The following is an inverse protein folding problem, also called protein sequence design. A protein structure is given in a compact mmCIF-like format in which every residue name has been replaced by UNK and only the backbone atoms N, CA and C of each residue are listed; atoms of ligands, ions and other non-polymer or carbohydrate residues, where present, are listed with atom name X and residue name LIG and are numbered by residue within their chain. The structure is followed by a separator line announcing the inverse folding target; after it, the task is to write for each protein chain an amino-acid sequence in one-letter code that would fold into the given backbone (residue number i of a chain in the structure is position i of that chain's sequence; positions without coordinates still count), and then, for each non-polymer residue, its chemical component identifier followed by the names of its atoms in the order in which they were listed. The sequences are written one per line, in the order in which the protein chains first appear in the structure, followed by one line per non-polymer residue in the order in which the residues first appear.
data_IF_035838251423
#
_entry.id   IF_035838251423
#
_cell.length_a   1.000
_cell.length_b   1.000
_cell.length_c   1.000
_cell.angle_alpha   90.00
_cell.angle_beta   90.00
_cell.angle_gamma   90.00
#
_symmetry.space_group_name_H-M   'P 1'
#
loop_
_entity.id
_entity.type
_entity.pdbx_description
1 polymer ?
#
# COMPACT_ATOMS: atom_id res chain seq x y z
N UNK A 1 32.42 -41.21 -35.68
CA UNK A 1 33.04 -40.67 -34.84
C UNK A 1 33.04 -41.24 -33.73
N UNK A 2 34.45 -42.39 -33.20
CA UNK A 2 34.59 -43.25 -32.23
C UNK A 2 35.09 -42.07 -30.87
N UNK A 3 34.02 -42.30 -30.25
CA UNK A 3 34.48 -41.71 -28.52
C UNK A 3 36.28 -41.87 -28.42
N UNK A 4 37.12 -40.77 -28.48
CA UNK A 4 38.19 -40.97 -27.78
C UNK A 4 38.66 -41.28 -26.21
N UNK A 5 37.66 -41.32 -25.67
CA UNK A 5 37.42 -41.95 -24.16
C UNK A 5 37.67 -43.47 -24.02
N UNK A 6 38.23 -44.09 -23.09
CA UNK A 6 38.05 -45.27 -22.79
C UNK A 6 37.19 -45.41 -21.40
N UNK A 7 36.42 -46.26 -21.61
CA UNK A 7 35.37 -46.97 -20.40
C UNK A 7 35.98 -46.93 -19.60
N UNK A 8 35.56 -47.09 -18.13
CA UNK A 8 36.09 -47.14 -16.92
C UNK A 8 36.17 -48.52 -16.77
N UNK A 9 35.61 -49.39 -17.22
CA UNK A 9 35.97 -50.95 -17.53
C UNK A 9 37.12 -51.02 -18.16
N UNK A 10 37.63 -50.58 -19.43
CA UNK A 10 38.74 -50.46 -19.91
C UNK A 10 39.91 -50.07 -19.50
N UNK A 11 40.07 -49.07 -18.60
CA UNK A 11 40.86 -48.33 -17.56
C UNK A 11 41.20 -49.29 -16.63
N UNK A 12 40.43 -49.70 -16.00
CA UNK A 12 40.68 -51.04 -14.97
C UNK A 12 40.92 -52.05 -15.75
N UNK A 13 40.80 -52.46 -16.41
CA UNK A 13 41.43 -53.86 -17.29
C UNK A 13 42.77 -53.56 -17.80
N UNK A 14 43.24 -52.40 -18.57
CA UNK A 14 44.34 -52.13 -18.58
C UNK A 14 45.21 -51.23 -17.77
N UNK A 15 45.18 -50.88 -16.75
CA UNK A 15 45.60 -51.06 -15.17
C UNK A 15 46.03 -52.20 -14.60
N UNK A 16 44.98 -53.44 -15.08
CA UNK A 16 45.10 -54.89 -13.99
C UNK A 16 46.41 -55.38 -14.98
N UNK A 17 45.93 -55.36 -16.41
CA UNK A 17 47.01 -55.88 -17.57
C UNK A 17 48.79 -55.18 -17.24
N UNK A 18 48.77 -54.23 -16.61
CA UNK A 18 50.20 -53.12 -16.24
C UNK A 18 50.35 -52.32 -17.89
N UNK A 19 49.13 -52.09 -18.75
CA UNK A 19 49.11 -51.29 -19.85
C UNK A 19 49.25 -49.64 -19.52
N UNK A 20 48.30 -49.40 -18.02
CA UNK A 20 48.50 -47.95 -18.10
C UNK A 20 49.48 -47.97 -16.95
N UNK A 21 50.55 -47.15 -17.16
CA UNK A 21 51.33 -46.36 -16.11
C UNK A 21 50.80 -46.17 -14.65
N UNK A 22 50.88 -46.67 -13.41
CA UNK A 22 50.25 -46.39 -12.30
C UNK A 22 50.13 -44.99 -12.17
N UNK A 23 49.42 -43.96 -12.27
CA UNK A 23 49.11 -43.01 -12.14
C UNK A 23 50.04 -42.24 -10.87
N UNK A 24 50.77 -42.46 -10.59
CA UNK A 24 51.80 -41.88 -9.19
C UNK A 24 50.47 -40.81 -8.81
N UNK A 25 49.84 -41.00 -7.76
CA UNK A 25 49.39 -39.90 -6.90
C UNK A 25 50.44 -38.91 -6.59
N UNK A 26 50.58 -37.97 -7.07
CA UNK A 26 51.41 -36.83 -6.64
C UNK A 26 51.11 -36.59 -5.13
N UNK A 27 51.97 -36.89 -4.44
CA UNK A 27 51.63 -36.82 -3.07
C UNK A 27 51.26 -35.35 -2.95
N UNK A 28 50.46 -34.78 -2.05
CA UNK A 28 49.84 -33.35 -2.05
C UNK A 28 51.33 -32.58 -1.51
N UNK A 29 51.96 -31.95 -1.88
CA UNK A 29 53.50 -31.36 -1.69
C UNK A 29 53.03 -31.24 -0.04
N UNK A 30 53.99 -31.42 0.86
CA UNK A 30 53.59 -30.90 2.07
C UNK A 30 53.70 -29.35 2.11
N UNK A 31 54.19 -28.72 1.18
CA UNK A 31 54.05 -27.59 1.28
C UNK A 31 52.48 -27.11 1.42
N UNK A 32 51.53 -27.92 0.50
CA UNK A 32 50.52 -27.66 -0.17
C UNK A 32 49.40 -27.70 1.08
N UNK A 33 50.05 -28.96 2.09
CA UNK A 33 49.23 -29.21 3.63
C UNK A 33 49.69 -28.24 4.34
N UNK A 34 50.78 -27.98 4.83
CA UNK A 34 51.03 -26.45 5.60
C UNK A 34 50.41 -25.64 5.03
N UNK A 35 50.25 -25.28 3.99
CA UNK A 35 49.80 -24.63 3.22
C UNK A 35 47.93 -24.15 3.70
N UNK A 36 47.43 -25.16 3.89
CA UNK A 36 46.20 -25.60 4.55
C UNK A 36 46.33 -25.35 5.91
N UNK A 37 46.16 -23.68 5.85
CA UNK A 37 45.90 -23.21 7.37
C UNK A 37 44.40 -23.99 8.18
N UNK A 38 44.42 -24.23 9.23
CA UNK A 38 43.65 -24.17 9.87
C UNK A 38 41.74 -23.23 9.61
N UNK A 39 41.14 -23.47 9.84
CA UNK A 39 39.77 -22.95 9.77
C UNK A 39 39.62 -21.91 11.03
N UNK A 40 39.52 -20.41 10.80
CA UNK A 40 39.55 -19.22 11.85
C UNK A 40 38.89 -19.46 12.30
N UNK A 41 37.45 -20.27 12.59
CA UNK A 41 36.77 -20.68 13.78
C UNK A 41 37.05 -21.56 14.73
N UNK A 42 38.56 -21.89 14.47
CA UNK A 42 39.30 -22.93 15.74
C UNK A 42 39.96 -22.06 16.56
N UNK A 43 40.24 -20.61 15.85
CA UNK A 43 40.94 -19.85 16.56
C UNK A 43 40.01 -18.37 17.04
N UNK A 44 38.81 -18.57 16.98
CA UNK A 44 37.82 -17.55 17.78
C UNK A 44 37.77 -18.17 18.76
N UNK A 45 37.96 -16.82 20.17
CA UNK A 45 37.26 -16.43 21.55
C UNK A 45 35.62 -16.57 21.49
N UNK A 46 34.93 -17.34 22.68
CA UNK A 46 33.84 -17.83 22.31
C UNK A 46 32.93 -16.15 22.94
N UNK A 47 33.36 -15.61 23.40
CA UNK A 47 33.28 -14.00 23.84
C UNK A 47 33.73 -13.09 22.72
N UNK A 48 33.72 -13.58 21.35
CA UNK A 48 34.25 -12.34 19.93
C UNK A 48 33.14 -11.81 19.82
N UNK A 49 33.62 -10.11 19.44
CA UNK A 49 32.11 -9.49 19.05
C UNK A 49 32.03 -9.99 17.31
N UNK A 50 30.76 -11.22 17.40
CA UNK A 50 30.26 -11.30 16.43
C UNK A 50 29.93 -10.35 15.25
N UNK A 51 29.38 -9.01 15.05
CA UNK A 51 29.35 -8.22 14.00
C UNK A 51 30.71 -7.81 13.93
N UNK A 52 32.00 -8.02 14.32
CA UNK A 52 33.02 -7.82 14.20
C UNK A 52 33.54 -8.27 12.73
N UNK A 53 33.13 -9.92 13.10
CA UNK A 53 33.74 -11.27 12.15
C UNK A 53 32.39 -11.03 10.83
N UNK A 54 31.20 -10.56 10.91
CA UNK A 54 30.53 -10.57 9.55
C UNK A 54 29.67 -9.56 9.90
N UNK A 55 30.14 -8.40 9.18
CA UNK A 55 29.63 -6.79 9.21
C UNK A 55 28.76 -6.90 8.38
N UNK A 56 28.67 -7.48 6.88
CA UNK A 56 27.78 -7.16 5.63
C UNK A 56 27.22 -8.49 5.16
N UNK A 57 26.35 -8.54 4.52
CA UNK A 57 25.46 -9.72 3.78
C UNK A 57 26.83 -10.33 2.88
N UNK A 58 27.01 -11.32 2.86
CA UNK A 58 27.86 -12.20 2.74
C UNK A 58 27.43 -13.71 2.14
N UNK A 59 28.10 -14.28 1.21
CA UNK A 59 28.09 -15.79 1.24
C UNK A 59 28.36 -16.69 2.35
N UNK A 60 27.79 -17.80 3.05
CA UNK A 60 28.11 -18.77 3.61
C UNK A 60 29.66 -19.25 3.90
N UNK A 61 30.56 -19.27 4.74
CA UNK A 61 31.66 -19.36 4.59
C UNK A 61 31.91 -20.26 6.07
N UNK A 62 32.32 -21.89 5.67
CA UNK A 62 32.38 -22.66 6.96
C UNK A 62 33.74 -22.85 7.74
N UNK A 63 34.52 -21.54 6.94
CA UNK A 63 35.83 -21.25 7.67
C UNK A 63 36.08 -20.48 8.64
N UNK A 64 35.11 -19.75 8.76
CA UNK A 64 34.52 -18.64 9.43
C UNK A 64 33.59 -18.68 10.55
N UNK A 65 32.55 -19.33 10.20
CA UNK A 65 31.48 -19.78 10.99
C UNK A 65 31.53 -20.36 12.06
N UNK A 66 31.80 -20.30 13.42
CA UNK A 66 32.00 -21.00 14.57
C UNK A 66 31.10 -22.40 15.40
N UNK A 67 29.87 -22.54 14.31
CA UNK A 67 28.88 -23.16 14.55
C UNK A 67 28.87 -24.21 13.55
N UNK A 68 28.53 -25.76 14.07
CA UNK A 68 28.52 -26.89 13.73
C UNK A 68 27.33 -27.50 12.98
N UNK A 69 26.69 -26.06 11.92
CA UNK A 69 25.60 -26.26 11.06
C UNK A 69 25.46 -26.95 10.61
N UNK A 70 24.23 -28.01 10.42
CA UNK A 70 24.14 -29.40 9.16
C UNK A 70 22.92 -28.81 8.68
N UNK A 71 22.94 -29.05 7.27
CA UNK A 71 21.47 -29.55 6.35
C UNK A 71 21.72 -30.28 5.41
N UNK A 72 20.21 -30.77 4.98
CA UNK A 72 20.05 -31.69 3.84
C UNK A 72 19.77 -33.35 4.67
N UNK A 73 19.26 -34.47 3.81
CA UNK A 73 18.70 -35.41 3.83
C UNK A 73 20.07 -35.84 3.51
N UNK A 74 20.70 -36.97 4.53
CA UNK A 74 22.02 -37.96 4.15
C UNK A 74 22.09 -39.13 3.93
N UNK A 75 21.94 -39.50 2.49
CA UNK A 75 23.03 -40.54 1.97
C UNK A 75 24.62 -41.00 2.44
N UNK A 76 25.21 -39.65 2.31
CA UNK A 76 26.42 -39.80 2.95
C UNK A 76 26.96 -38.67 4.10
N UNK A 77 27.20 -38.52 5.21
CA UNK A 77 26.97 -37.46 6.51
C UNK A 77 28.68 -36.73 6.22
N UNK A 78 30.04 -37.10 5.36
CA UNK A 78 30.96 -36.34 4.74
C UNK A 78 30.71 -35.28 3.85
N UNK A 79 29.55 -35.04 3.34
CA UNK A 79 29.69 -34.55 2.19
C UNK A 79 28.82 -33.23 2.72
N UNK A 80 29.38 -32.02 3.22
CA UNK A 80 28.45 -30.70 3.40
C UNK A 80 27.89 -30.22 2.28
N UNK A 81 26.60 -29.81 2.30
CA UNK A 81 25.88 -29.75 1.13
C UNK A 81 25.95 -27.94 1.22
N UNK A 82 26.21 -26.87 0.24
CA UNK A 82 26.64 -26.09 -0.63
C UNK A 82 25.36 -25.07 0.15
N UNK A 83 26.12 -24.42 1.87
CA UNK A 83 25.17 -23.45 2.46
C UNK A 83 25.08 -22.25 1.71
N UNK A 84 25.77 -22.47 0.58
CA UNK A 84 26.02 -20.96 -0.05
C UNK A 84 25.13 -20.45 -0.94
N UNK A 85 23.55 -21.13 -0.80
CA UNK A 85 22.59 -20.58 -1.72
C UNK A 85 21.48 -20.20 -0.72
N UNK A 86 21.77 -20.13 0.71
CA UNK A 86 20.90 -19.41 1.65
C UNK A 86 21.13 -18.22 1.55
N UNK A 87 20.58 -17.32 1.51
CA UNK A 87 20.84 -15.79 2.12
C UNK A 87 20.67 -16.12 3.47
N UNK A 88 21.82 -16.16 4.14
CA UNK A 88 21.70 -15.79 6.28
C UNK A 88 21.82 -14.21 6.20
N UNK A 89 21.26 -14.68 7.58
CA UNK A 89 20.96 -13.43 8.69
C UNK A 89 22.08 -13.38 9.01
N UNK A 90 23.50 -13.15 9.30
CA UNK A 90 24.41 -13.58 10.27
C UNK A 90 24.94 -12.24 10.56
N UNK A 91 24.68 -11.08 9.63
CA UNK A 91 25.26 -9.94 9.52
C UNK A 91 24.08 -8.90 10.32
N UNK A 92 23.02 -9.77 10.43
CA UNK A 92 21.62 -8.90 10.68
C UNK A 92 21.57 -9.49 12.81
N UNK A 93 22.37 -10.13 13.51
CA UNK A 93 22.01 -10.21 14.93
C UNK A 93 21.72 -9.23 15.77
N UNK A 94 20.85 -9.82 16.62
CA UNK A 94 19.99 -8.41 17.38
C UNK A 94 21.34 -7.55 18.02
N UNK A 95 22.51 -7.46 18.50
CA UNK A 95 23.50 -7.13 19.01
C UNK A 95 24.09 -5.76 17.98
N UNK A 96 24.23 -6.92 16.68
CA UNK A 96 24.54 -5.49 15.35
C UNK A 96 23.32 -5.10 15.27
N UNK A 97 22.28 -5.19 14.87
CA UNK A 97 20.83 -4.37 14.76
C UNK A 97 21.11 -3.37 15.86
N UNK A 98 20.67 -3.78 16.87
CA UNK A 98 20.97 -2.65 18.00
C UNK A 98 22.15 -1.51 18.18
N UNK A 99 23.17 -1.85 17.92
CA UNK A 99 24.70 -1.05 17.66
C UNK A 99 24.38 -0.05 16.69
N UNK A 100 23.84 -0.71 15.49
CA UNK A 100 23.12 -0.05 13.55
C UNK A 100 22.50 0.87 14.11
N UNK A 101 21.03 0.67 15.01
CA UNK A 101 20.22 1.68 15.87
C UNK A 101 20.32 2.33 16.33
N UNK A 102 21.49 2.23 17.08
CA UNK A 102 22.01 3.29 18.11
C UNK A 102 22.72 4.18 17.23
N UNK A 103 23.40 4.06 16.31
CA UNK A 103 24.23 5.24 15.12
C UNK A 103 23.59 5.62 14.22
N UNK A 104 22.26 5.35 14.49
CA UNK A 104 20.96 5.89 12.94
C UNK A 104 20.07 6.88 13.79
N UNK A 105 20.18 6.62 14.94
CA UNK A 105 19.42 7.64 15.74
C UNK A 105 19.49 9.03 15.42
N UNK A 106 20.64 9.70 14.83
CA UNK A 106 21.22 10.47 15.00
C UNK A 106 20.87 11.34 13.70
N UNK A 107 20.10 10.88 12.49
CA UNK A 107 19.16 10.88 11.37
C UNK A 107 17.85 10.87 11.84
N UNK A 108 17.54 10.45 12.81
CA UNK A 108 15.92 10.13 13.04
C UNK A 108 15.34 11.88 13.44
N UNK A 109 14.23 12.06 13.44
CA UNK A 109 13.84 13.24 13.95
C UNK A 109 12.61 12.54 14.67
N UNK A 110 12.15 13.39 15.93
CA UNK A 110 10.95 13.36 16.49
C UNK A 110 9.79 13.23 15.87
N UNK A 111 8.63 12.21 16.11
CA UNK A 111 7.11 12.89 15.58
C UNK A 111 6.83 13.83 16.36
N UNK A 112 6.16 14.57 15.67
CA UNK A 112 5.43 15.96 16.78
C UNK A 112 4.28 15.18 17.63
N UNK A 113 4.68 15.46 18.77
CA UNK A 113 3.54 14.66 19.50
C UNK A 113 2.23 15.58 19.67
N UNK A 114 1.89 16.50 19.34
CA UNK A 114 0.36 17.02 19.04
C UNK A 114 -0.32 16.41 17.66
N UNK A 115 0.05 15.65 16.72
CA UNK A 115 -0.43 14.97 15.78
C UNK A 115 -0.88 13.83 16.30
N UNK A 116 -2.27 13.79 17.17
CA UNK A 116 -2.94 12.85 16.93
C UNK A 116 -4.19 12.68 16.40
N UNK A 117 -4.18 11.01 15.79
CA UNK A 117 -4.82 10.39 14.81
C UNK A 117 -6.28 11.45 14.61
N UNK A 118 -6.83 12.28 15.35
CA UNK A 118 -7.70 13.12 14.64
C UNK A 118 -7.67 14.42 14.40
N UNK A 119 -6.35 14.96 15.31
CA UNK A 119 -5.77 16.21 14.64
C UNK A 119 -5.48 16.00 12.87
N UNK A 120 -4.72 15.04 12.61
CA UNK A 120 -3.89 14.72 11.48
C UNK A 120 -5.36 15.29 10.41
N UNK A 121 -6.10 14.53 10.05
CA UNK A 121 -7.82 14.97 9.46
C UNK A 121 -8.01 16.44 9.44
N UNK A 122 -7.86 16.97 10.47
CA UNK A 122 -8.12 18.25 10.27
C UNK A 122 -7.03 19.66 9.99
N UNK A 123 -5.71 18.89 10.17
CA UNK A 123 -4.64 19.99 9.94
C UNK A 123 -3.98 19.55 8.36
N UNK A 124 -4.23 18.36 7.94
CA UNK A 124 -3.78 18.00 7.08
C UNK A 124 -4.87 17.16 6.07
N UNK A 125 -5.71 17.76 5.71
CA UNK A 125 -6.53 16.87 4.76
C UNK A 125 -6.32 16.42 3.41
N UNK A 126 -5.18 16.77 3.01
CA UNK A 126 -4.56 15.98 2.03
C UNK A 126 -3.47 15.05 2.31
N UNK A 127 -4.03 13.41 1.57
CA UNK A 127 -3.55 12.26 1.73
C UNK A 127 -2.32 12.23 -0.06
N UNK A 128 -1.23 12.22 0.35
CA UNK A 128 -0.50 12.50 -0.80
C UNK A 128 0.01 10.75 -1.28
N UNK A 129 -0.42 9.82 -1.88
CA UNK A 129 0.26 8.47 -1.83
C UNK A 129 0.91 8.33 -3.07
N UNK A 130 2.16 7.49 -3.00
CA UNK A 130 3.11 7.64 -4.13
C UNK A 130 3.74 6.15 -3.90
N UNK A 131 4.52 5.15 -4.25
CA UNK A 131 4.70 3.92 -4.28
C UNK A 131 6.45 3.77 -5.02
N UNK A 132 7.20 3.12 -4.19
CA UNK A 132 9.20 3.13 -4.63
C UNK A 132 8.62 1.60 -4.60
N UNK A 133 9.76 1.14 -5.79
CA UNK A 133 9.68 -0.42 -5.96
C UNK A 133 11.48 -0.72 -6.10
N UNK A 134 11.45 -1.68 -5.55
CA UNK A 134 13.17 -1.99 -5.53
C UNK A 134 13.36 -3.45 -5.99
N UNK A 135 13.99 -3.88 -7.20
CA UNK A 135 14.43 -4.60 -7.50
C UNK A 135 15.65 -5.37 -7.99
N UNK A 136 15.52 -6.59 -8.02
CA UNK A 136 17.08 -7.08 -8.38
C UNK A 136 17.07 -6.76 -9.68
N UNK A 137 18.48 -6.12 -9.92
CA UNK A 137 18.73 -5.81 -11.59
C UNK A 137 19.44 -4.74 -11.67
N UNK A 138 19.84 -3.96 -12.87
CA UNK A 138 20.76 -3.25 -13.30
C UNK A 138 19.99 -2.02 -13.57
N UNK A 139 18.97 -1.75 -13.51
CA UNK A 139 18.16 -0.45 -14.11
C UNK A 139 16.91 -0.25 -12.47
N UNK A 140 17.54 0.66 -12.43
CA UNK A 140 16.26 1.37 -11.16
C UNK A 140 15.23 1.83 -11.51
N UNK A 141 14.58 1.65 -12.64
CA UNK A 141 13.67 2.37 -13.21
C UNK A 141 12.22 1.29 -12.95
N UNK A 142 11.23 2.02 -12.63
CA UNK A 142 10.66 1.68 -12.56
C UNK A 142 9.07 2.30 -13.07
N UNK A 143 8.35 2.07 -14.04
CA UNK A 143 7.38 3.41 -14.72
C UNK A 143 6.08 3.49 -13.62
N UNK A 144 6.04 2.39 -13.04
CA UNK A 144 5.05 2.47 -12.12
C UNK A 144 4.98 3.79 -10.76
N UNK A 145 6.41 4.13 -10.27
CA UNK A 145 6.97 5.00 -9.10
C UNK A 145 6.26 6.49 -9.47
N UNK A 146 5.81 6.50 -11.05
CA UNK A 146 5.44 7.85 -11.37
C UNK A 146 4.33 8.44 -11.08
N UNK A 147 3.19 7.31 -10.54
CA UNK A 147 1.81 7.47 -10.37
C UNK A 147 1.55 7.95 -8.98
N UNK A 148 0.76 9.28 -9.40
CA UNK A 148 0.51 9.93 -7.50
C UNK A 148 -0.89 9.51 -7.49
N UNK A 149 -1.17 9.34 -6.10
CA UNK A 149 -2.98 9.13 -5.90
C UNK A 149 -3.12 10.61 -4.82
N UNK A 150 -3.35 11.33 -5.02
CA UNK A 150 -4.07 12.23 -4.14
C UNK A 150 -5.58 12.20 -3.77
N UNK A 151 -5.54 12.34 -2.17
CA UNK A 151 -6.91 12.12 -1.41
C UNK A 151 -7.19 12.95 -0.48
N UNK A 152 -8.25 13.50 -1.16
CA UNK A 152 -9.16 14.90 0.36
C UNK A 152 -10.67 14.56 0.33
N UNK A 153 -11.42 15.02 1.61
CA UNK A 153 -12.71 15.09 1.69
C UNK A 153 -12.56 16.39 1.31
N UNK A 154 -14.23 16.19 0.75
CA UNK A 154 -15.05 17.39 0.23
C UNK A 154 -15.19 18.56 0.96
N UNK A 155 -15.99 18.04 2.16
CA UNK A 155 -16.70 19.10 3.62
C UNK A 155 -15.48 19.70 4.05
N UNK A 156 -13.90 19.53 3.50
CA UNK A 156 -12.84 20.41 4.38
C UNK A 156 -12.53 21.64 3.29
N UNK A 157 -12.70 21.22 1.87
CA UNK A 157 -12.07 22.28 0.66
C UNK A 157 -13.70 23.25 0.26
N UNK A 158 -14.53 22.79 0.46
CA UNK A 158 -15.75 24.02 -0.13
C UNK A 158 -16.68 23.79 0.70
N UNK A 159 -17.12 24.99 1.51
CA UNK A 159 -18.07 25.24 2.01
C UNK A 159 -19.36 25.60 1.46
N UNK A 160 -19.32 25.74 0.69
CA UNK A 160 -20.59 26.35 0.25
C UNK A 160 -21.31 25.46 -0.78
N UNK A 161 -22.97 25.27 -0.37
CA UNK A 161 -23.36 24.09 -1.17
C UNK A 161 -23.34 24.24 -2.85
N UNK A 162 -23.80 24.73 -3.37
CA UNK A 162 -23.53 25.36 -4.84
C UNK A 162 -22.22 25.42 -5.51
N UNK A 163 -20.98 25.65 -4.90
CA UNK A 163 -19.77 25.42 -5.00
C UNK A 163 -19.50 23.95 -5.11
N UNK A 164 -19.96 23.17 -4.11
CA UNK A 164 -19.83 21.72 -3.16
C UNK A 164 -20.79 21.01 -4.81
N UNK A 165 -22.04 21.47 -5.16
CA UNK A 165 -22.29 20.30 -6.03
C UNK A 165 -22.00 20.62 -7.86
N UNK A 166 -21.36 21.61 -7.99
CA UNK A 166 -20.51 22.05 -9.34
C UNK A 166 -19.49 21.59 -9.44
N UNK A 167 -18.69 21.26 -8.07
CA UNK A 167 -17.59 20.71 -8.10
C UNK A 167 -17.89 18.69 -8.04
N UNK A 168 -19.08 18.45 -7.35
CA UNK A 168 -19.05 17.17 -8.02
C UNK A 168 -19.36 16.85 -8.92
N UNK A 169 -19.63 17.41 -9.67
CA UNK A 169 -20.13 17.12 -11.34
C UNK A 169 -18.92 17.46 -12.21
N UNK A 170 -18.08 18.83 -11.60
CA UNK A 170 -16.83 18.59 -12.57
C UNK A 170 -15.65 17.28 -12.76
N UNK A 171 -16.01 16.83 -10.86
CA UNK A 171 -15.08 15.58 -10.75
C UNK A 171 -15.22 14.37 -11.60
N UNK A 172 -16.42 14.31 -11.61
CA UNK A 172 -17.77 12.45 -11.70
C UNK A 172 -17.42 11.48 -10.95
N UNK A 173 -16.79 10.59 -11.51
CA UNK A 173 -16.44 9.21 -11.01
C UNK A 173 -15.05 9.20 -10.04
N UNK A 174 -14.86 10.40 -9.80
CA UNK A 174 -13.58 10.78 -8.61
C UNK A 174 -13.98 11.25 -7.80
N UNK A 175 -15.64 11.02 -7.62
CA UNK A 175 -16.35 10.94 -5.95
C UNK A 175 -16.69 10.36 -5.69
N UNK A 176 -16.64 9.60 -3.91
CA UNK A 176 -17.46 8.75 -3.53
C UNK A 176 -18.05 10.05 -2.13
N UNK A 177 -19.39 9.30 -2.31
CA UNK A 177 -20.55 9.90 -1.72
C UNK A 177 -20.64 9.17 -0.53
N UNK A 178 -20.23 8.39 -0.57
CA UNK A 178 -20.39 6.99 0.78
C UNK A 178 -19.29 7.76 1.96
N UNK A 179 -18.11 8.25 1.42
CA UNK A 179 -16.77 8.14 2.71
C UNK A 179 -16.99 10.16 2.55
N UNK A 180 -17.48 10.86 1.49
CA UNK A 180 -16.95 12.13 1.10
C UNK A 180 -15.53 12.31 0.57
N UNK A 181 -15.29 11.23 -0.06
CA UNK A 181 -13.66 11.31 -0.51
C UNK A 181 -13.34 11.79 -2.00
N UNK A 182 -12.60 12.31 -2.43
CA UNK A 182 -11.94 12.68 -3.65
C UNK A 182 -10.49 11.77 -3.94
N UNK A 183 -10.43 10.83 -5.02
CA UNK A 183 -9.10 10.58 -5.43
C UNK A 183 -9.29 10.87 -6.54
N UNK A 184 -7.70 11.53 -7.32
CA UNK A 184 -6.99 12.00 -8.12
C UNK A 184 -6.27 11.61 -8.33
N UNK A 185 -6.07 10.44 -9.33
CA UNK A 185 -4.84 9.42 -9.69
C UNK A 185 -4.23 10.29 -11.02
N UNK A 186 -3.16 10.61 -10.87
CA UNK A 186 -2.23 11.50 -12.35
C UNK A 186 -0.76 10.52 -12.50
N UNK A 187 -0.75 10.16 -13.38
CA UNK A 187 0.24 9.55 -14.31
C UNK A 187 0.40 9.78 -15.92
N UNK A 188 0.46 11.11 -16.26
CA UNK A 188 0.65 11.34 -17.48
C UNK A 188 1.78 11.80 -18.20
N UNK A 189 2.49 12.43 -16.58
CA UNK A 189 3.89 13.30 -16.67
C UNK A 189 5.11 11.97 -16.49
N UNK A 190 6.07 11.96 -17.03
CA UNK A 190 6.98 10.73 -16.73
C UNK A 190 7.78 10.90 -15.50
N UNK A 191 7.66 12.08 -14.48
CA UNK A 191 8.43 12.31 -13.07
C UNK A 191 7.35 12.55 -12.42
N UNK A 192 7.49 11.49 -11.42
CA UNK A 192 6.23 12.10 -9.97
C UNK A 192 6.24 13.03 -9.41
N UNK A 193 7.32 13.73 -9.53
CA UNK A 193 7.61 15.58 -9.40
C UNK A 193 6.28 16.39 -10.21
N UNK A 194 6.48 16.06 -11.73
CA UNK A 194 5.80 16.72 -12.80
C UNK A 194 3.95 16.05 -12.17
N UNK A 195 3.68 14.98 -12.06
CA UNK A 195 2.34 14.79 -11.61
C UNK A 195 2.00 14.92 -10.65
N UNK A 196 2.66 14.73 -9.16
CA UNK A 196 2.27 15.91 -8.12
C UNK A 196 1.94 17.48 -8.63
N UNK A 197 2.94 18.08 -9.14
CA UNK A 197 2.15 19.33 -10.19
C UNK A 197 0.98 19.57 -9.95
N UNK A 198 0.64 18.44 -11.04
CA UNK A 198 -0.08 18.44 -11.88
C UNK A 198 -1.48 18.27 -11.30
N UNK A 199 -1.88 17.35 -10.04
CA UNK A 199 -2.87 16.63 -9.58
C UNK A 199 -2.58 18.61 -8.76
N UNK A 200 -2.16 19.16 -7.97
CA UNK A 200 -2.10 20.25 -6.97
C UNK A 200 -2.96 21.57 -8.42
N UNK A 201 -2.40 21.70 -9.54
CA UNK A 201 -3.46 22.23 -10.38
C UNK A 201 -4.28 21.79 -10.63
N UNK A 202 -4.84 20.60 -11.18
CA UNK A 202 -6.08 20.08 -11.18
C UNK A 202 -6.84 20.44 -10.15
N UNK A 203 -6.97 20.06 -8.73
CA UNK A 203 -7.24 20.87 -7.80
C UNK A 203 -7.44 22.17 -7.65
N UNK A 204 -6.70 23.05 -7.97
CA UNK A 204 -6.69 24.38 -7.89
C UNK A 204 -7.65 25.24 -9.06
N UNK A 205 -7.71 24.16 -10.11
CA UNK A 205 -8.24 24.81 -11.34
C UNK A 205 -9.73 24.06 -11.01
N UNK A 206 -10.31 23.31 -10.50
CA UNK A 206 -11.54 22.86 -10.40
C UNK A 206 -12.52 23.73 -9.18
N UNK A 207 -11.46 23.99 -8.08
CA UNK A 207 -11.58 24.80 -7.18
C UNK A 207 -12.15 26.33 -7.86
N UNK A 208 -11.89 26.53 -8.32
CA UNK A 208 -11.78 28.22 -8.59
C UNK A 208 -12.91 27.75 -9.74
N UNK A 209 -12.83 26.77 -10.84
CA UNK A 209 -14.18 26.27 -11.27
C UNK A 209 -14.87 26.45 -10.93
N UNK A 210 -15.33 26.09 -10.03
CA UNK A 210 -16.54 25.17 -9.24
C UNK A 210 -17.38 27.08 -8.34
N UNK A 211 -16.04 27.89 -8.12
CA UNK A 211 -16.65 29.12 -7.57
C UNK A 211 -17.04 30.00 -8.53
N UNK A 212 -16.88 30.07 -9.73
CA UNK A 212 -17.42 31.05 -10.70
C UNK A 212 -18.58 30.29 -10.83
N UNK A 213 -19.49 31.40 -11.46
CA UNK A 213 -21.12 31.32 -12.37
C UNK A 213 -20.99 31.55 -13.45
N UNK A 214 -21.55 30.65 -14.76
CA UNK A 214 -21.39 30.55 -15.62
C UNK A 214 -23.19 31.10 -15.80
N UNK A 215 -23.44 31.82 -17.05
CA UNK A 215 -24.77 32.28 -17.54
C UNK A 215 -25.90 31.00 -17.83
N UNK A 216 -24.95 29.94 -18.16
CA UNK A 216 -25.71 28.91 -18.68
C UNK A 216 -26.15 27.95 -17.32
N UNK A 217 -25.82 28.25 -16.23
CA UNK A 217 -25.83 27.28 -14.88
C UNK A 217 -27.11 27.73 -14.22
N UNK A 218 -28.20 28.86 -14.89
CA UNK A 218 -29.71 29.31 -14.80
C UNK A 218 -30.27 28.01 -15.79
N UNK A 219 -29.74 27.66 -16.81
CA UNK A 219 -30.88 26.52 -17.38
C UNK A 219 -31.01 25.62 -16.92
N UNK A 220 -30.67 25.13 -15.66
CA UNK A 220 -30.06 23.80 -14.97
C UNK A 220 -31.65 23.80 -15.17
N UNK A 221 -32.20 22.33 -15.53
CA UNK A 221 -33.67 21.75 -14.89
C UNK A 221 -33.63 20.99 -13.69
N UNK A 222 -34.66 20.42 -13.10
CA UNK A 222 -35.02 20.03 -11.80
C UNK A 222 -34.09 18.58 -12.01
N UNK A 223 -34.31 18.35 -12.88
CA UNK A 223 -34.05 16.39 -13.16
C UNK A 223 -32.24 16.49 -12.98
N UNK A 224 -31.25 17.85 -13.07
CA UNK A 224 -29.93 18.19 -12.87
C UNK A 224 -29.59 17.99 -11.52
N UNK A 225 -30.28 18.38 -10.68
CA UNK A 225 -29.91 18.17 -9.08
C UNK A 225 -29.46 16.94 -8.98
N UNK A 226 -28.52 17.72 -7.61
CA UNK A 226 -27.88 15.75 -7.23
C UNK A 226 -29.20 15.64 -5.93
N UNK A 227 -29.97 16.35 -5.59
CA UNK A 227 -30.56 15.85 -4.60
C UNK A 227 -32.13 16.59 -4.87
N UNK A 228 -33.01 15.44 -4.40
CA UNK A 228 -34.56 15.84 -4.98
C UNK A 228 -35.10 17.17 -3.63
N UNK A 229 -34.93 18.18 -4.53
CA UNK A 229 -35.86 19.39 -4.02
C UNK A 229 -37.35 19.35 -3.74
N UNK A 230 -38.02 19.15 -2.62
CA UNK A 230 -39.67 19.23 -2.32
C UNK A 230 -39.91 20.81 -3.13
N UNK A 231 -39.54 21.82 -2.35
CA UNK A 231 -39.61 22.95 -3.00
C UNK A 231 -40.13 23.37 -4.94
N UNK A 232 -41.39 23.60 -4.97
CA UNK A 232 -41.68 23.89 -5.95
C UNK A 232 -42.29 22.53 -6.98
N UNK A 233 -41.74 21.55 -6.70
CA UNK A 233 -42.33 19.93 -6.89
C UNK A 233 -43.55 20.09 -7.11
N UNK A 234 -43.93 18.78 -8.20
CA UNK A 234 -45.41 18.53 -8.53
C UNK A 234 -46.11 17.85 -7.02
N UNK A 235 -45.00 17.04 -6.20
CA UNK A 235 -45.52 16.94 -5.28
C UNK A 235 -45.88 17.88 -3.83
N UNK A 236 -45.56 19.00 -4.10
CA UNK A 236 -46.03 20.50 -3.27
C UNK A 236 -47.40 21.05 -4.35
N UNK A 237 -46.89 20.90 -5.37
CA UNK A 237 -48.28 21.66 -6.07
C UNK A 237 -49.34 20.31 -5.80
N UNK A 238 -49.25 19.24 -5.70
CA UNK A 238 -50.35 18.16 -5.14
C UNK A 238 -51.24 18.54 -3.89
N UNK A 239 -49.75 18.56 -2.77
CA UNK A 239 -50.37 18.60 -1.23
C UNK A 239 -50.89 20.13 -1.57
N UNK A 240 -50.65 21.01 -1.98
CA UNK A 240 -51.00 22.25 -1.87
C UNK A 240 -52.80 22.73 -2.67
N UNK A 241 -52.58 21.65 -3.67
CA UNK A 241 -54.02 21.12 -4.13
C UNK A 241 -55.00 20.26 -3.46
N UNK A 242 -54.33 19.25 -3.01
CA UNK A 242 -55.28 18.19 -1.61
C UNK A 242 -55.24 19.56 -0.22
N UNK A 243 -54.20 20.19 -0.21
CA UNK A 243 -55.10 20.82 0.73
C UNK A 243 -56.16 21.89 0.74
N UNK A 244 -55.88 22.52 -0.36
CA UNK A 244 -57.21 23.59 -1.26
C UNK A 244 -58.49 23.05 -0.98
N UNK A 245 -58.78 21.15 -1.68
CA UNK A 245 -59.94 20.77 -1.66
C UNK A 245 -60.27 20.63 -0.18
N UNK A 246 -59.72 20.12 1.23
CA UNK A 246 -59.68 20.23 2.35
C UNK A 246 -60.36 21.05 2.47
N UNK A 247 -59.85 22.55 2.19
CA UNK A 247 -60.59 23.75 3.22
C UNK A 247 -61.77 24.47 2.39
N UNK A 248 -61.91 23.66 1.20
CA UNK A 248 -62.98 24.59 0.55
C UNK A 248 -64.14 23.16 1.30
N UNK A 249 -63.75 21.79 1.64
CA UNK A 249 -65.12 20.95 2.05
C UNK A 249 -64.81 21.21 3.37
N UNK A 250 -64.41 21.86 4.48
CA UNK A 250 -64.32 21.92 6.06
C UNK A 250 -65.06 22.97 6.00
N UNK A 251 -65.95 23.23 5.51
CA UNK A 251 -67.58 23.65 5.91
C UNK A 251 -68.32 22.80 6.77
N UNK A 252 -67.87 21.83 6.66
CA UNK A 252 -68.51 20.46 7.25
C UNK A 252 -67.99 20.33 8.75
N UNK A 253 -68.21 19.53 9.56
CA UNK A 253 -67.89 19.93 10.90
C UNK A 253 -66.71 19.89 11.32
N UNK A 254 -65.70 20.07 12.37
CA UNK A 254 -64.29 19.64 13.15
C UNK A 254 -63.86 17.99 12.91
N UNK A 255 -65.01 17.21 13.27
CA UNK A 255 -65.18 15.82 13.17
C UNK A 255 -64.36 15.53 11.63
N UNK A 256 -64.92 15.32 10.57
CA UNK A 256 -64.50 15.41 9.57
C UNK A 256 -63.33 15.09 9.02
N UNK A 257 -62.74 16.74 9.65
CA UNK A 257 -61.67 16.75 9.12
C UNK A 257 -60.07 16.14 10.33
N UNK A 258 -60.85 15.85 11.46
CA UNK A 258 -59.86 14.80 12.44
C UNK A 258 -59.76 13.62 11.90
N UNK A 259 -61.14 12.86 11.27
CA UNK A 259 -61.04 11.71 10.73
C UNK A 259 -60.09 12.05 9.61
N UNK A 260 -60.10 12.30 9.06
CA UNK A 260 -59.43 12.37 7.22
C UNK A 260 -58.01 12.83 8.29
N UNK A 261 -57.36 13.78 9.15
CA UNK A 261 -56.42 13.92 9.32
C UNK A 261 -55.41 12.86 9.90
N UNK A 262 -56.35 12.20 10.82
CA UNK A 262 -55.92 9.99 11.01
C UNK A 262 -55.42 9.41 9.73
N UNK A 263 -56.22 9.27 9.16
CA UNK A 263 -56.23 8.55 7.93
C UNK A 263 -55.11 9.00 7.01
N UNK A 264 -54.89 10.20 6.60
CA UNK A 264 -53.82 10.81 6.02
C UNK A 264 -52.26 10.79 7.06
N UNK A 265 -52.35 11.03 8.29
CA UNK A 265 -51.36 10.54 9.33
C UNK A 265 -50.88 8.89 8.99
N UNK A 266 -51.92 7.92 9.09
CA UNK A 266 -52.01 6.82 8.34
C UNK A 266 -51.33 6.10 7.17
N UNK A 267 -51.79 6.75 6.10
CA UNK A 267 -51.36 6.62 4.82
C UNK A 267 -49.72 7.18 4.59
N UNK A 268 -49.32 7.93 5.31
CA UNK A 268 -48.15 9.04 5.45
C UNK A 268 -47.21 8.47 6.40
N UNK A 269 -47.70 7.65 7.00
CA UNK A 269 -46.81 6.59 7.96
C UNK A 269 -45.58 7.60 9.08
N UNK A 270 -46.59 8.85 9.70
CA UNK A 270 -46.33 9.95 10.49
C UNK A 270 -46.47 9.46 12.17
N UNK A 271 -45.28 9.19 12.65
CA UNK A 271 -46.02 8.66 13.89
C UNK A 271 -46.45 9.76 15.14
N UNK A 272 -47.81 8.92 15.79
CA UNK A 272 -47.81 10.45 16.82
C UNK A 272 -46.62 10.77 17.73
N UNK A 273 -46.74 12.05 17.47
CA UNK A 273 -45.74 13.02 18.42
C UNK A 273 -46.92 12.91 19.88
N UNK A 274 -46.90 12.34 20.86
CA UNK A 274 -47.66 12.48 22.17
C UNK A 274 -46.78 13.71 22.72
N UNK A 275 -47.28 15.13 22.37
CA UNK A 275 -47.12 15.44 23.03
C UNK A 275 -47.99 15.61 24.49
N UNK A 276 -47.20 15.37 26.07
CA UNK A 276 -47.85 15.55 27.00
C UNK A 276 -48.65 16.28 27.45
N UNK A 277 -49.83 16.35 27.55
CA UNK A 277 -50.70 17.26 27.84
C UNK A 277 -50.24 17.66 29.47
N UNK A 278 -51.25 19.17 28.86
CA UNK A 278 -50.54 20.55 29.36
C UNK A 278 -49.83 21.31 29.95
#
# INVERSE_FOLDING_TARGET
MVPKEKTRARKALEKLIGRLAPQERIRPDFEEILAVRNPRSKEMITDQDWPSIWPVAASFRSSVVPLPVRMGYRRKPEKRIPFKTIPNFLHLTPAAIERHCKAIKKFCTQWPQEMSSSLVDEYLPLIISYSDFIHQGNSIRDNRCRIITVMFKLNKLITNERAREKFIRLIGNRYDGQTDSITIVTDRCFTRKQNRSYAEYLITALFHESLKVEPWEKLADRKDAIEVKFEGSAAEKHVIEIIHQITSKSKETEDSVREYGQEMRNLLGIPFLNHPGN
#
